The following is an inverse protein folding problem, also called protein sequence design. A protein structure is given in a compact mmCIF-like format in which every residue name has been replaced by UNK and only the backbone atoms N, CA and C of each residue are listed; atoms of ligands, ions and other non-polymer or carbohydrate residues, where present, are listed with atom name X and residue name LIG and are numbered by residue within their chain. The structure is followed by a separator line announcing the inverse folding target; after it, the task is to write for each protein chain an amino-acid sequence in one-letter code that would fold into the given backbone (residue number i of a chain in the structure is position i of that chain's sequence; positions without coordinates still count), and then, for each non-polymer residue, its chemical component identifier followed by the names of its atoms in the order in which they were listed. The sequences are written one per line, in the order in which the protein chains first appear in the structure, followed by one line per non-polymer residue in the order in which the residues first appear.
data_IF_505938075455
#
_entry.id   IF_505938075455
#
_cell.length_a   1.000
_cell.length_b   1.000
_cell.length_c   1.000
_cell.angle_alpha   90.00
_cell.angle_beta   90.00
_cell.angle_gamma   90.00
#
_symmetry.space_group_name_H-M   'P 1'
#
loop_
_entity.id
_entity.type
_entity.pdbx_description
1 polymer ?
#
# COMPACT_ATOMS: atom_id res chain seq x y z
N UNK A 1 5.97 1.26 -15.31
CA UNK A 1 6.06 0.20 -13.85
C UNK A 1 5.68 0.72 -12.81
N UNK A 2 4.51 0.18 -12.24
CA UNK A 2 4.29 0.29 -10.61
C UNK A 2 5.35 0.11 -9.94
N UNK A 3 5.63 0.49 -9.04
CA UNK A 3 6.11 0.11 -7.85
C UNK A 3 5.61 0.28 -6.55
N UNK A 4 4.26 0.57 -6.24
CA UNK A 4 3.58 0.30 -4.66
C UNK A 4 2.41 -0.40 -5.05
N UNK A 5 1.96 -0.75 -4.12
CA UNK A 5 0.45 -1.76 -4.28
C UNK A 5 -0.18 -1.11 -3.13
N UNK A 6 -1.45 -0.38 -3.15
CA UNK A 6 -2.37 0.03 -2.74
C UNK A 6 -3.00 -0.88 -1.63
N UNK A 7 -3.32 -0.91 -0.80
CA UNK A 7 -4.34 -1.40 0.08
C UNK A 7 -5.82 -1.20 0.08
N UNK A 8 -6.75 -2.58 -0.33
CA UNK A 8 -8.06 -1.90 -0.41
C UNK A 8 -8.65 -1.41 1.08
N UNK A 9 -7.83 -0.89 2.00
CA UNK A 9 -8.57 -0.34 2.62
C UNK A 9 -8.22 1.25 2.82
N UNK A 10 -7.46 1.37 1.84
CA UNK A 10 -6.93 2.73 1.60
C UNK A 10 -8.11 3.70 0.17
N UNK A 11 -8.42 4.85 -0.08
CA UNK A 11 -8.95 5.20 -0.72
C UNK A 11 -8.66 4.86 -2.23
N UNK A 12 -9.77 4.35 -2.65
CA UNK A 12 -9.49 4.02 -4.34
C UNK A 12 -9.15 5.56 -5.24
N UNK A 13 -10.24 6.18 -4.96
CA UNK A 13 -10.35 7.25 -6.09
C UNK A 13 -9.74 8.92 -5.20
N UNK A 14 -8.29 8.34 -5.43
CA UNK A 14 -7.33 9.52 -5.30
C UNK A 14 -6.29 9.42 -6.30
N UNK A 15 -6.14 11.05 -6.29
CA UNK A 15 -5.38 11.04 -7.71
C UNK A 15 -3.70 10.92 -7.36
N UNK A 16 -3.11 10.61 -6.72
CA UNK A 16 -1.85 10.52 -6.32
C UNK A 16 -1.47 8.96 -6.46
N UNK A 17 -2.56 8.28 -6.56
CA UNK A 17 -2.32 6.59 -7.14
C UNK A 17 -2.44 6.60 -9.02
N UNK A 18 -2.87 7.49 -9.27
CA UNK A 18 -3.20 7.74 -11.16
C UNK A 18 -1.20 8.20 -11.66
N UNK A 19 -0.89 8.29 -10.84
CA UNK A 19 0.30 8.85 -11.51
C UNK A 19 1.25 7.85 -12.35
N UNK A 20 0.89 6.44 -12.05
CA UNK A 20 1.41 5.63 -12.86
C UNK A 20 2.76 4.40 -12.09
N UNK A 21 2.69 4.92 -10.78
CA UNK A 21 3.87 4.80 -9.81
C UNK A 21 3.49 3.37 -8.89
N UNK A 22 1.76 3.41 -9.04
CA UNK A 22 0.85 2.56 -8.06
C UNK A 22 -0.02 2.13 -8.67
N UNK A 23 -0.42 1.34 -8.21
CA UNK A 23 -1.66 0.05 -8.35
C UNK A 23 -2.31 -0.09 -7.37
N UNK A 24 -3.44 0.20 -7.11
CA UNK A 24 -4.78 0.07 -6.07
C UNK A 24 -5.03 -1.71 -6.37
N UNK A 25 -5.06 -2.37 -5.40
CA UNK A 25 -5.87 -3.69 -5.45
C UNK A 25 -7.09 -3.69 -6.31
N UNK A 26 -7.90 -3.10 -5.84
CA UNK A 26 -9.48 -3.02 -6.76
C UNK A 26 -8.88 -2.72 -8.69
N UNK A 27 -7.36 -2.55 -9.14
CA UNK A 27 -7.43 -2.67 -10.39
C UNK A 27 -6.92 -4.21 -10.46
N UNK A 28 -6.84 -4.49 -10.09
CA UNK A 28 -6.78 -6.12 -9.80
C UNK A 28 -7.34 -7.02 -9.91
N UNK A 29 -8.24 -6.93 -8.79
CA UNK A 29 -9.65 -7.66 -8.29
C UNK A 29 -10.36 -7.52 -6.83
N UNK A 30 -11.37 -6.68 -6.87
CA UNK A 30 -11.75 -6.74 -5.24
C UNK A 30 -11.65 -7.44 -4.59
N UNK A 31 -11.69 -8.86 -4.80
CA UNK A 31 -12.12 -10.34 -4.13
C UNK A 31 -10.24 -10.65 -3.51
N UNK A 32 -9.69 -10.36 -3.83
CA UNK A 32 -8.58 -10.01 -3.45
C UNK A 32 -8.27 -10.26 -1.80
N UNK A 33 -8.13 -11.69 -1.27
CA UNK A 33 -7.38 -11.82 -0.10
C UNK A 33 -6.34 -11.38 0.45
N UNK A 34 -5.93 -10.58 1.87
CA UNK A 34 -4.72 -10.65 2.30
C UNK A 34 -3.12 -11.07 1.81
N UNK A 35 -3.38 -12.52 1.93
CA UNK A 35 -2.22 -13.45 1.25
C UNK A 35 -2.27 -13.51 -0.16
N UNK A 36 -3.44 -12.85 -0.69
CA UNK A 36 -2.86 -12.92 -2.26
C UNK A 36 -2.53 -11.24 -2.68
N UNK A 37 -3.09 -10.20 -1.95
CA UNK A 37 -2.39 -9.27 -1.94
C UNK A 37 -0.76 -9.82 -1.67
N UNK A 38 -0.23 -10.45 -0.68
CA UNK A 38 0.92 -10.37 -0.34
C UNK A 38 1.78 -10.95 -0.96
N UNK A 39 1.10 -11.87 -1.92
CA UNK A 39 1.69 -12.76 -2.79
C UNK A 39 2.30 -12.20 -4.23
N UNK A 40 1.20 -11.54 -4.57
CA UNK A 40 1.61 -10.35 -5.78
C UNK A 40 2.52 -9.68 -5.77
N UNK A 41 2.18 -8.85 -4.51
CA UNK A 41 3.31 -7.80 -3.94
C UNK A 41 4.66 -8.15 -4.18
N UNK A 42 4.78 -9.89 -3.50
CA UNK A 42 6.38 -10.23 -3.45
C UNK A 42 6.65 -10.71 -4.92
N UNK A 43 5.98 -11.35 -5.50
CA UNK A 43 6.11 -12.07 -7.17
C UNK A 43 6.07 -10.77 -7.94
N UNK A 44 5.89 -9.59 -7.89
CA UNK A 44 5.92 -8.24 -8.88
C UNK A 44 7.05 -7.35 -7.90
N UNK A 45 7.97 -7.53 -6.71
CA UNK A 45 8.66 -6.54 -6.13
C UNK A 45 7.86 -4.91 -5.92
N UNK A 46 6.81 -5.48 -5.29
CA UNK A 46 5.91 -3.63 -5.21
C UNK A 46 6.47 -3.82 -3.61
N UNK A 47 6.13 -2.55 -3.29
CA UNK A 47 6.01 -2.06 -1.63
C UNK A 47 4.75 -2.00 -1.21
N UNK A 48 4.09 -3.07 -0.78
CA UNK A 48 2.66 -2.84 0.00
C UNK A 48 2.54 -1.48 0.63
N UNK A 49 1.55 -0.41 0.00
CA UNK A 49 1.18 0.43 1.60
C UNK A 49 -0.06 0.13 2.04
N UNK A 50 -0.66 -0.22 3.48
CA UNK A 50 -1.20 -0.20 4.29
C UNK A 50 -1.60 0.66 5.44
N UNK A 51 -2.70 0.52 5.95
CA UNK A 51 -2.99 1.17 7.45
C UNK A 51 -3.33 -0.49 8.36
N UNK A 52 -3.01 -1.66 7.83
CA UNK A 52 -3.54 -2.70 8.41
C UNK A 52 -2.06 -3.70 9.45
N UNK A 53 -2.17 -4.34 10.14
CA UNK A 53 -0.99 -4.74 10.88
C UNK A 53 -0.52 -5.59 10.20
N UNK A 54 -1.07 -6.53 10.01
CA UNK A 54 -1.27 -7.80 9.74
C UNK A 54 -0.59 -7.94 8.89
N UNK A 55 -0.21 -7.09 7.78
CA UNK A 55 1.30 -7.21 6.50
C UNK A 55 2.42 -6.94 7.59
N UNK A 56 2.47 -5.64 8.40
CA UNK A 56 3.75 -5.63 8.95
C UNK A 56 4.27 -6.63 9.99
N UNK A 57 3.43 -7.53 10.49
CA UNK A 57 3.43 -8.60 11.45
C UNK A 57 3.98 -9.88 10.14
N UNK A 58 3.58 -10.14 9.18
CA UNK A 58 3.87 -11.36 8.17
C UNK A 58 5.00 -10.60 7.41
N UNK A 59 5.51 -9.77 7.13
CA UNK A 59 7.13 -8.99 6.79
C UNK A 59 7.88 -9.19 8.10
N UNK A 60 7.86 -9.37 9.37
CA UNK A 60 8.19 -9.25 10.51
C UNK A 60 8.77 -11.02 10.77
N UNK A 61 7.88 -11.61 10.20
CA UNK A 61 7.17 -13.49 9.93
C UNK A 61 8.24 -14.39 8.46
N UNK A 62 8.51 -13.40 7.74
CA UNK A 62 8.25 -14.01 6.37
C UNK A 62 10.19 -13.98 5.86
N UNK A 63 10.45 -14.90 5.10
CA UNK A 63 12.21 -14.22 4.29
C UNK A 63 11.94 -14.80 3.14
N UNK A 64 12.28 -13.96 2.14
CA UNK A 64 12.90 -12.73 2.22
C UNK A 64 10.97 -11.67 2.13
N UNK A 65 10.35 -11.10 3.07
CA UNK A 65 8.86 -10.24 2.68
C UNK A 65 9.26 -9.23 1.58
N UNK A 66 7.95 -8.79 1.08
CA UNK A 66 8.18 -8.20 0.20
C UNK A 66 8.32 -6.69 1.07
N UNK A 67 8.45 -5.85 0.47
CA UNK A 67 8.22 -4.62 1.61
C UNK A 67 6.85 -3.83 1.99
N UNK A 68 6.83 -2.78 3.05
CA UNK A 68 5.67 -2.87 3.62
C UNK A 68 5.81 -1.64 3.95
N UNK A 69 5.32 -0.85 4.25
CA UNK A 69 4.59 0.69 4.48
C UNK A 69 3.78 0.67 5.03
N UNK A 70 3.84 0.88 6.63
CA UNK A 70 2.92 0.83 7.86
C UNK A 70 2.28 2.11 8.32
N UNK A 71 0.94 3.03 7.11
CA UNK A 71 0.79 4.07 7.90
C UNK A 71 -0.24 3.54 9.29
N UNK A 72 0.61 4.22 10.54
CA UNK A 72 0.10 4.62 11.74
C UNK A 72 -1.27 5.50 12.04
N UNK A 73 -1.77 5.55 11.08
CA UNK A 73 -2.64 6.90 11.01
C UNK A 73 -4.27 6.30 11.77
N UNK A 74 -4.54 5.23 12.18
CA UNK A 74 -5.82 4.55 13.23
C UNK A 74 -7.02 5.31 11.93
N UNK A 75 -8.64 5.41 12.84
CA UNK A 75 -9.56 5.83 11.91
C UNK A 75 -9.28 7.26 11.53
N UNK A 76 -8.52 7.67 10.51
CA UNK A 76 -8.78 8.95 10.04
C UNK A 76 -9.47 9.27 9.32
N UNK A 77 -10.08 10.41 9.15
CA UNK A 77 -11.21 11.02 7.73
C UNK A 77 -10.55 11.06 6.59
N UNK A 78 -11.51 10.84 6.07
CA UNK A 78 -11.07 10.56 4.17
C UNK A 78 -10.27 12.37 3.72
N UNK A 79 -10.46 13.45 4.20
CA UNK A 79 -10.56 15.00 4.29
C UNK A 79 -8.97 14.80 5.22
N UNK A 80 -8.47 14.31 6.43
CA UNK A 80 -7.51 14.51 7.31
C UNK A 80 -6.05 13.12 6.46
N UNK A 81 -6.41 12.51 5.81
CA UNK A 81 -6.08 11.05 5.20
C UNK A 81 -5.10 11.74 3.84
N UNK A 82 -6.20 12.76 3.07
CA UNK A 82 -5.35 12.85 1.96
C UNK A 82 -4.81 14.18 2.02
N UNK A 83 -4.78 15.08 3.11
CA UNK A 83 -3.51 16.11 3.21
C UNK A 83 -2.16 15.42 4.34
N UNK A 84 -2.44 14.02 5.04
CA UNK A 84 -1.01 13.44 5.51
C UNK A 84 -0.53 12.96 4.71
N UNK A 85 -0.98 11.85 3.60
CA UNK A 85 -0.36 11.38 2.40
C UNK A 85 -0.11 12.38 1.65
N UNK A 86 -0.39 13.55 1.55
CA UNK A 86 0.26 14.48 -0.01
C UNK A 86 1.52 14.95 0.89
N UNK A 87 1.68 14.95 2.06
CA UNK A 87 3.20 15.28 2.89
C UNK A 87 3.95 14.50 2.52
N UNK A 88 3.52 13.53 3.20
CA UNK A 88 4.36 12.17 3.61
C UNK A 88 4.98 11.23 2.22
N UNK A 89 3.81 11.39 1.00
CA UNK A 89 4.25 10.39 -0.04
C UNK A 89 5.55 10.82 -0.68
N UNK A 90 6.16 12.37 -0.78
CA UNK A 90 7.44 12.33 -1.26
C UNK A 90 8.30 11.77 -1.09
N UNK A 91 8.54 11.20 0.69
CA UNK A 91 9.35 10.20 1.25
C UNK A 91 9.19 9.20 0.90
N UNK A 92 7.95 8.52 1.56
CA UNK A 92 7.75 7.37 1.16
C UNK A 92 7.96 6.99 -0.93
N UNK A 93 8.15 7.87 -1.30
CA UNK A 93 8.48 7.78 -2.85
C UNK A 93 9.97 7.81 -3.02
N UNK A 94 11.09 8.25 -2.08
CA UNK A 94 12.40 7.55 -1.80
C UNK A 94 13.20 5.98 -1.19
N UNK A 95 11.81 5.20 -0.82
CA UNK A 95 12.59 4.19 -0.87
C UNK A 95 12.44 3.11 -1.45
N UNK A 96 12.08 3.13 -2.79
CA UNK A 96 12.78 2.28 -4.03
C UNK A 96 13.71 3.13 -5.04
#
# INVERSE_FOLDING_TARGET
MSRFLIDANLPYRFGLWRNGDCEHVFDHNEAWTDLEIWRYAKENDLVIVTKDADFSDWAMLSEPPPRVVHLHIGNMRIRDFHKFIQIIWPEIKLLI
#
